data_IF_099333577818
#
_entry.id   IF_099333577818
#
_cell.length_a   1.000
_cell.length_b   1.000
_cell.length_c   1.000
_cell.angle_alpha   90.00
_cell.angle_beta   90.00
_cell.angle_gamma   90.00
#
_symmetry.space_group_name_H-M   'P 1'
#
loop_
_entity.id
_entity.type
_entity.pdbx_description
1 polymer ?
#
# COMPACT_ATOMS: atom_id res chain seq x y z
N UNK A 1 25.87 14.60 29.54
CA UNK A 1 25.15 15.05 28.15
C UNK A 1 26.27 15.61 27.69
N UNK A 2 26.76 14.91 26.52
CA UNK A 2 27.95 15.52 25.50
C UNK A 2 27.58 16.59 24.98
N UNK A 3 28.09 17.46 25.47
CA UNK A 3 28.03 18.81 24.28
C UNK A 3 28.18 18.78 22.64
N UNK A 4 27.56 18.62 22.05
CA UNK A 4 27.72 18.50 20.68
C UNK A 4 28.49 19.56 20.14
N UNK A 5 29.73 19.68 19.35
CA UNK A 5 29.94 21.00 18.51
C UNK A 5 28.88 21.18 17.73
N UNK A 6 28.71 23.28 17.83
CA UNK A 6 27.56 24.09 17.13
C UNK A 6 27.17 23.15 15.82
N UNK A 7 28.27 23.18 15.04
CA UNK A 7 28.40 22.67 13.71
C UNK A 7 27.33 20.90 14.15
N UNK A 8 27.37 19.62 14.12
CA UNK A 8 27.05 18.44 14.98
C UNK A 8 25.44 18.71 14.91
N UNK A 9 24.80 19.99 15.75
CA UNK A 9 23.74 20.28 16.33
C UNK A 9 22.93 20.87 15.05
N UNK A 10 23.88 21.81 14.33
CA UNK A 10 22.67 22.82 13.16
C UNK A 10 22.33 21.82 11.95
N UNK A 11 23.58 20.62 11.60
CA UNK A 11 23.29 19.55 10.69
C UNK A 11 22.09 18.76 10.99
N UNK A 12 22.48 18.00 12.63
CA UNK A 12 21.27 16.93 12.97
C UNK A 12 19.90 17.88 12.68
N UNK A 13 19.86 19.23 13.16
CA UNK A 13 18.38 19.67 13.00
C UNK A 13 18.01 20.09 11.07
N UNK A 14 18.73 20.24 10.19
CA UNK A 14 18.62 20.11 8.69
C UNK A 14 18.41 18.91 8.34
N UNK A 15 18.82 17.90 8.92
CA UNK A 15 18.29 16.31 8.37
C UNK A 15 17.04 16.18 8.88
N UNK A 16 16.87 16.65 10.55
CA UNK A 16 15.28 15.64 10.59
C UNK A 16 14.52 17.03 10.49
N UNK A 17 14.60 18.22 10.15
CA UNK A 17 13.65 18.71 9.39
C UNK A 17 13.07 18.42 7.68
N UNK A 18 14.14 18.43 7.04
CA UNK A 18 13.92 17.32 5.81
C UNK A 18 13.42 15.83 6.17
N UNK A 19 13.57 15.19 6.81
CA UNK A 19 12.86 13.76 7.09
C UNK A 19 11.48 14.22 7.53
N UNK A 20 11.17 15.29 8.57
CA UNK A 20 9.93 15.71 8.69
C UNK A 20 8.80 15.54 7.43
N UNK A 21 9.44 16.90 6.73
CA UNK A 21 9.02 17.78 5.47
C UNK A 21 8.69 16.55 4.22
N UNK A 22 10.14 15.05 4.16
CA UNK A 22 9.44 13.78 3.10
C UNK A 22 8.76 13.47 3.88
N UNK A 23 8.58 13.02 5.13
CA UNK A 23 7.23 11.99 5.99
C UNK A 23 5.97 12.75 5.47
N UNK A 24 5.66 14.14 5.79
CA UNK A 24 4.54 15.52 5.27
C UNK A 24 3.95 15.19 4.12
N UNK A 25 5.06 15.53 3.00
CA UNK A 25 4.71 15.05 1.65
C UNK A 25 4.18 13.63 1.21
N UNK A 26 5.26 13.06 1.47
CA UNK A 26 4.36 11.57 1.28
C UNK A 26 3.13 11.44 1.86
N UNK A 27 3.15 11.84 3.13
CA UNK A 27 1.87 11.39 3.85
C UNK A 27 0.73 11.76 3.44
N UNK A 28 0.61 13.19 2.69
CA UNK A 28 -0.34 14.31 2.27
C UNK A 28 -1.00 13.46 0.66
N UNK A 29 0.50 12.43 -0.25
CA UNK A 29 -0.31 11.74 -1.14
C UNK A 29 -0.74 10.47 -0.95
N UNK A 30 -0.94 9.75 0.28
CA UNK A 30 -1.39 8.67 0.86
C UNK A 30 -2.70 9.07 1.14
N UNK A 31 -2.95 10.28 2.09
CA UNK A 31 -4.28 11.03 2.51
C UNK A 31 -5.02 11.14 1.49
N UNK A 32 -4.77 11.73 -0.36
CA UNK A 32 -5.11 11.75 -1.24
C UNK A 32 -5.97 10.59 -1.83
N UNK A 33 -5.22 9.32 -1.91
CA UNK A 33 -5.47 7.97 -2.05
C UNK A 33 -6.85 7.35 -1.03
N UNK A 34 -6.18 7.32 0.05
CA UNK A 34 -7.48 7.39 1.23
C UNK A 34 -8.66 8.33 0.83
N UNK A 35 -8.64 9.12 0.62
CA UNK A 35 -9.54 10.67 0.32
C UNK A 35 -10.52 10.01 -1.13
N UNK A 36 -9.72 9.40 -2.04
CA UNK A 36 -10.57 8.42 -3.42
C UNK A 36 -11.31 7.62 -2.75
N UNK A 37 -10.19 6.55 -1.82
CA UNK A 37 -11.18 5.36 -1.51
C UNK A 37 -12.50 5.55 -0.65
N UNK A 38 -12.26 6.71 -0.10
CA UNK A 38 -13.71 6.90 1.12
C UNK A 38 -14.92 7.35 -0.29
N UNK A 39 -14.50 8.23 -1.57
CA UNK A 39 -15.25 8.15 -2.77
C UNK A 39 -16.21 7.21 -3.04
N UNK A 40 -14.94 6.48 -3.88
CA UNK A 40 -15.60 5.37 -4.27
C UNK A 40 -16.42 4.14 -3.56
N UNK A 41 -16.26 3.98 -2.67
CA UNK A 41 -17.15 3.20 -1.72
C UNK A 41 -18.17 4.03 -1.21
N UNK A 42 -18.36 5.14 -1.29
CA UNK A 42 -19.71 6.00 -0.72
C UNK A 42 -19.74 5.51 0.88
N UNK A 43 -18.52 5.59 1.40
CA UNK A 43 -18.53 4.56 2.67
C UNK A 43 -19.75 5.02 3.88
N UNK A 44 -20.42 4.45 4.62
CA UNK A 44 -21.29 5.57 5.86
C UNK A 44 -20.93 5.52 6.65
N UNK A 45 -19.47 5.77 7.36
CA UNK A 45 -18.93 6.05 8.52
C UNK A 45 -19.55 6.95 9.59
N UNK A 46 -19.93 7.90 8.68
CA UNK A 46 -20.71 8.89 9.84
C UNK A 46 -21.98 9.41 9.27
N UNK A 47 -22.76 8.55 9.27
CA UNK A 47 -23.97 8.71 9.15
C UNK A 47 -25.12 9.45 8.30
N UNK A 48 -25.87 9.86 8.30
CA UNK A 48 -26.95 10.59 6.91
C UNK A 48 -26.21 12.17 6.82
N UNK A 49 -24.92 12.06 6.64
CA UNK A 49 -24.70 13.28 6.71
C UNK A 49 -24.43 13.57 4.95
N UNK A 50 -25.25 14.21 4.19
CA UNK A 50 -25.85 14.75 2.98
C UNK A 50 -24.06 15.47 2.01
N UNK A 51 -23.24 15.80 3.34
CA UNK A 51 -22.25 16.64 2.40
C UNK A 51 -20.83 15.69 1.88
N UNK A 52 -20.75 15.21 1.19
CA UNK A 52 -20.02 14.29 0.87
C UNK A 52 -18.11 14.33 0.75
N UNK A 53 -17.94 16.05 0.67
CA UNK A 53 -16.10 16.03 0.88
C UNK A 53 -16.09 15.85 2.44
N UNK A 54 -17.03 16.41 3.39
CA UNK A 54 -16.71 16.04 5.01
C UNK A 54 -16.72 14.93 5.27
N UNK A 55 -17.34 13.91 4.75
CA UNK A 55 -17.32 12.31 5.29
C UNK A 55 -16.33 11.60 4.50
N UNK A 56 -15.71 12.15 3.16
CA UNK A 56 -14.70 11.46 2.77
C UNK A 56 -13.38 11.90 3.69
N UNK A 57 -13.34 13.28 3.86
CA UNK A 57 -12.12 13.63 4.57
C UNK A 57 -12.20 12.82 5.84
N UNK A 58 -13.32 12.82 6.91
CA UNK A 58 -13.51 12.55 7.75
C UNK A 58 -12.99 10.65 8.24
N UNK A 59 -12.99 10.42 6.86
CA UNK A 59 -12.48 8.99 6.79
C UNK A 59 -11.52 8.73 6.52
N UNK A 60 -10.30 9.74 5.50
CA UNK A 60 -9.18 9.50 5.35
C UNK A 60 -8.62 9.64 6.62
N UNK A 61 -9.14 10.95 7.65
CA UNK A 61 -8.22 11.13 9.03
C UNK A 61 -8.54 9.50 9.67
N UNK A 62 -9.58 8.78 9.98
CA UNK A 62 -9.73 7.69 10.55
C UNK A 62 -8.77 6.79 10.29
N UNK A 63 -8.20 6.46 9.30
CA UNK A 63 -7.00 6.04 8.91
C UNK A 63 -5.17 6.46 8.78
N UNK A 64 -5.75 8.03 8.77
CA UNK A 64 -4.50 8.98 9.02
C UNK A 64 -3.06 8.50 9.92
N UNK A 65 -3.59 7.90 10.86
CA UNK A 65 -2.37 7.32 11.82
C UNK A 65 -1.80 6.26 11.36
N UNK A 66 -2.60 5.31 11.18
CA UNK A 66 -2.22 3.52 10.44
C UNK A 66 -1.59 4.66 9.09
N UNK A 67 -1.77 5.17 8.34
CA UNK A 67 -0.94 5.24 7.30
C UNK A 67 0.51 6.50 7.40
N UNK A 68 0.73 6.98 8.55
CA UNK A 68 1.48 7.76 8.78
C UNK A 68 2.50 6.54 9.46
N UNK A 69 1.96 5.39 10.06
CA UNK A 69 2.81 4.40 10.64
C UNK A 69 3.25 3.85 9.67
N UNK A 70 2.70 3.39 8.88
CA UNK A 70 3.30 2.70 7.53
C UNK A 70 4.40 3.50 6.55
N UNK A 71 4.28 4.71 6.18
CA UNK A 71 5.44 5.20 5.76
C UNK A 71 6.70 5.57 6.84
N UNK A 72 6.20 5.63 8.12
CA UNK A 72 7.42 5.94 9.41
C UNK A 72 8.20 4.62 9.01
N UNK A 73 7.51 3.14 8.68
CA UNK A 73 7.82 2.36 8.97
C UNK A 73 8.96 1.92 7.57
N UNK A 74 9.10 2.21 6.59
CA UNK A 74 9.53 2.41 5.51
C UNK A 74 10.61 3.83 5.78
N UNK A 75 10.37 5.25 6.06
CA UNK A 75 11.45 6.07 6.39
C UNK A 75 12.76 6.20 7.05
N UNK A 76 12.16 5.60 8.72
CA UNK A 76 12.55 5.18 9.54
C UNK A 76 14.16 4.51 9.13
N UNK A 77 13.86 3.07 9.02
CA UNK A 77 15.13 2.21 8.23
C UNK A 77 15.73 3.18 7.30
N UNK A 78 15.58 3.99 6.42
CA UNK A 78 16.01 4.46 5.42
C UNK A 78 17.07 5.64 5.66
N UNK A 79 16.53 6.22 7.10
CA UNK A 79 16.89 7.43 7.52
C UNK A 79 18.55 7.08 8.14
N UNK A 80 18.50 5.37 8.37
CA UNK A 80 19.60 4.58 9.03
C UNK A 80 20.62 4.07 8.11
N UNK A 81 20.61 4.40 6.96
CA UNK A 81 21.49 4.31 6.07
C UNK A 81 22.65 5.55 6.07
N UNK A 82 23.81 4.97 5.90
CA UNK A 82 24.87 5.77 6.06
C UNK A 82 25.23 6.85 5.29
N UNK A 83 25.77 7.76 5.62
CA UNK A 83 25.35 9.23 5.35
C UNK A 83 25.71 8.87 3.89
N UNK A 84 26.70 8.63 3.94
CA UNK A 84 27.39 8.76 2.06
C UNK A 84 26.05 8.53 0.64
N UNK A 85 24.54 7.81 1.05
CA UNK A 85 24.21 7.02 0.74
C UNK A 85 22.90 7.65 0.90
N UNK A 86 22.58 7.88 2.30
CA UNK A 86 21.25 8.76 2.71
C UNK A 86 20.52 9.42 2.06
N UNK A 87 21.14 10.59 1.28
CA UNK A 87 20.31 11.32 0.77
C UNK A 87 19.51 11.17 -0.88
N UNK A 88 20.29 10.10 -0.84
CA UNK A 88 20.25 9.41 -2.26
C UNK A 88 18.84 8.03 -2.08
N UNK A 89 19.19 7.15 -0.89
CA UNK A 89 18.33 6.49 -0.94
C UNK A 89 17.07 7.20 -0.20
N UNK A 90 16.95 8.43 0.47
CA UNK A 90 15.75 9.02 1.00
C UNK A 90 14.77 9.74 -0.50
N UNK A 91 15.38 9.91 -1.69
CA UNK A 91 15.04 10.49 -2.71
C UNK A 91 14.30 9.55 -3.55
N UNK A 92 15.26 8.39 -3.56
CA UNK A 92 14.96 7.00 -4.09
C UNK A 92 13.35 6.42 -3.69
N UNK A 93 13.91 6.43 -2.38
CA UNK A 93 12.11 6.09 -1.30
C UNK A 93 10.95 6.65 -1.83
N UNK A 94 10.97 8.39 -2.18
CA UNK A 94 10.40 9.20 -2.61
C UNK A 94 9.40 9.24 -3.21
N UNK A 95 10.57 9.24 -4.56
CA UNK A 95 9.86 8.99 -6.02
C UNK A 95 9.13 7.23 -6.02
N UNK A 96 9.82 6.42 -5.40
CA UNK A 96 8.87 5.39 -5.12
C UNK A 96 7.49 5.05 -4.96
N UNK A 97 7.19 6.32 -3.55
CA UNK A 97 6.03 6.49 -3.35
C UNK A 97 5.04 7.51 -3.92
N UNK A 98 5.82 7.73 -5.16
CA UNK A 98 5.26 8.87 -6.01
C UNK A 98 4.37 7.93 -6.94
N UNK A 99 5.37 7.00 -7.74
CA UNK A 99 4.86 6.20 -8.74
C UNK A 99 3.93 4.77 -8.13
N UNK A 100 4.14 4.43 -6.47
CA UNK A 100 3.31 3.85 -5.63
C UNK A 100 1.58 4.63 -5.95
N UNK A 101 1.62 5.55 -5.47
CA UNK A 101 0.41 6.77 -5.16
C UNK A 101 -0.43 6.74 -6.37
N UNK A 102 0.32 7.07 -7.66
CA UNK A 102 0.03 6.86 -8.73
C UNK A 102 -0.56 6.34 -9.52
N UNK A 103 0.11 4.84 -9.34
CA UNK A 103 -0.51 3.45 -9.69
C UNK A 103 -1.95 3.27 -8.64
N UNK A 104 -2.12 3.51 -7.65
CA UNK A 104 -3.23 3.26 -6.66
C UNK A 104 -4.34 4.51 -7.43
N UNK A 105 -3.82 5.85 -8.08
CA UNK A 105 -4.48 6.80 -8.43
C UNK A 105 -5.19 5.90 -9.64
N UNK A 106 -4.35 5.09 -10.69
CA UNK A 106 -4.71 5.08 -11.77
C UNK A 106 -5.42 3.69 -12.03
N UNK A 107 -5.30 2.65 -10.73
CA UNK A 107 -6.10 1.60 -10.49
C UNK A 107 -7.96 2.14 -10.31
N UNK A 108 -7.89 2.91 -9.21
CA UNK A 108 -9.19 3.34 -8.21
C UNK A 108 -9.61 4.11 -9.71
N UNK A 109 -8.94 5.05 -10.78
CA UNK A 109 -9.65 5.08 -11.63
C UNK A 109 -10.52 3.86 -13.01
N UNK A 110 -9.55 3.18 -12.91
CA UNK A 110 -9.50 1.93 -14.33
C UNK A 110 -10.77 0.66 -13.45
N UNK A 111 -10.22 0.08 -12.26
CA UNK A 111 -10.84 -0.75 -11.83
C UNK A 111 -11.84 -0.65 -10.83
N UNK A 112 -11.71 0.87 -10.28
CA UNK A 112 -12.58 1.12 -8.47
C UNK A 112 -11.69 0.18 -7.43
N UNK A 113 -10.69 -0.12 -7.70
CA UNK A 113 -9.62 -1.01 -7.28
C UNK A 113 -8.39 -0.67 -6.66
N UNK A 114 -7.65 -1.08 -5.96
CA UNK A 114 -6.29 -0.87 -5.26
C UNK A 114 -5.29 -1.33 -6.05
N UNK A 115 -4.19 -1.22 -6.50
CA UNK A 115 -3.14 -2.03 -6.69
C UNK A 115 -2.22 -2.69 -5.59
N UNK A 116 -2.25 -4.14 -6.39
CA UNK A 116 -1.59 -5.10 -5.26
C UNK A 116 -0.30 -5.56 -6.37
N UNK A 117 1.01 -5.81 -5.71
CA UNK A 117 2.09 -6.20 -5.72
C UNK A 117 2.80 -7.19 -6.83
N UNK A 118 1.22 -8.22 -6.63
CA UNK A 118 1.66 -9.53 -7.55
C UNK A 118 1.21 -9.18 -8.68
N UNK A 119 -0.01 -7.95 -8.85
CA UNK A 119 -0.24 -7.72 -10.03
C UNK A 119 1.01 -7.41 -10.94
N UNK A 120 2.06 -7.35 -10.39
CA UNK A 120 3.40 -7.14 -11.16
C UNK A 120 3.60 -8.19 -11.98
N UNK A 121 3.58 -9.61 -11.56
CA UNK A 121 3.97 -10.64 -11.87
C UNK A 121 3.30 -11.38 -13.05
N UNK A 122 2.03 -10.55 -13.14
CA UNK A 122 1.16 -10.66 -14.48
C UNK A 122 1.17 -9.33 -15.45
N UNK A 123 1.98 -8.32 -15.13
CA UNK A 123 1.87 -7.70 -15.90
C UNK A 123 2.79 -8.13 -17.87
N UNK A 124 3.18 -8.89 -18.27
CA UNK A 124 3.91 -9.71 -19.17
C UNK A 124 2.97 -10.10 -19.67
N UNK A 125 1.69 -10.79 -19.46
CA UNK A 125 0.47 -11.28 -20.06
C UNK A 125 -0.72 -10.02 -20.57
N UNK A 126 -0.34 -9.19 -19.43
CA UNK A 126 -2.02 -7.83 -19.58
C UNK A 126 -1.65 -6.35 -20.00
N UNK A 127 -0.39 -6.72 -21.42
CA UNK A 127 0.28 -5.71 -21.82
C UNK A 127 -0.77 -4.44 -22.85
N UNK A 128 -2.05 -5.30 -23.20
CA UNK A 128 -3.42 -4.65 -23.83
C UNK A 128 -3.75 -3.86 -22.68
N UNK A 129 -4.01 -4.77 -21.40
CA UNK A 129 -5.03 -3.59 -20.65
C UNK A 129 -3.80 -2.42 -20.15
N UNK A 130 -2.88 -2.78 -19.60
CA UNK A 130 -1.83 -1.62 -19.19
C UNK A 130 -1.74 -0.66 -19.63
N UNK A 131 -1.91 -0.28 -21.05
CA UNK A 131 -2.41 0.32 -21.94
C UNK A 131 -3.46 1.65 -21.96
N UNK A 132 -4.57 0.62 -22.03
CA UNK A 132 -5.69 1.06 -21.15
C UNK A 132 -5.53 1.73 -19.98
N UNK A 133 -4.89 1.27 -18.52
CA UNK A 133 -4.80 2.00 -17.37
C UNK A 133 -3.92 3.33 -17.94
N UNK A 134 -3.22 3.53 -18.62
CA UNK A 134 -2.21 4.66 -18.90
C UNK A 134 -2.82 5.80 -19.90
N UNK A 135 -3.92 5.05 -20.41
CA UNK A 135 -4.91 6.39 -20.91
C UNK A 135 -5.72 6.96 -20.32
N UNK A 136 -5.60 6.83 -18.78
CA UNK A 136 -6.16 7.62 -18.02
C UNK A 136 -5.80 8.44 -16.95
N UNK A 137 -4.22 8.69 -17.31
CA UNK A 137 -3.61 9.89 -17.14
C UNK A 137 -4.04 10.84 -17.28
N UNK A 138 -4.23 11.57 -16.61
CA UNK A 138 -4.81 13.53 -16.41
C UNK A 138 -2.90 14.67 -16.17
N UNK A 139 -3.21 15.55 -16.61
CA UNK A 139 -2.19 16.49 -16.81
C UNK A 139 -1.80 16.75 -15.39
N UNK A 140 -3.03 16.64 -14.63
CA UNK A 140 -2.88 16.86 -13.42
C UNK A 140 -2.16 15.85 -11.96
N UNK A 141 -1.71 14.85 -12.53
CA UNK A 141 -0.89 13.49 -12.03
C UNK A 141 0.67 13.92 -11.89
N UNK A 142 0.52 14.56 -12.72
CA UNK A 142 2.24 15.10 -12.50
C UNK A 142 2.34 15.85 -11.27
N UNK A 143 1.45 16.89 -10.55
CA UNK A 143 2.13 17.20 -9.52
C UNK A 143 1.72 16.07 -8.09
N UNK A 144 1.95 15.11 -8.34
CA UNK A 144 2.02 13.76 -7.58
C UNK A 144 3.69 13.49 -7.12
N UNK A 145 4.64 14.20 -8.41
CA UNK A 145 5.74 14.57 -8.60
C UNK A 145 6.54 15.46 -8.61
N UNK A 146 5.76 16.71 -7.64
CA UNK A 146 5.92 18.21 -8.15
C UNK A 146 6.95 17.97 -6.15
N UNK A 147 6.67 17.38 -5.21
CA UNK A 147 7.74 17.52 -4.33
C UNK A 147 9.05 17.11 -4.88
N UNK A 148 9.41 15.90 -5.54
CA UNK A 148 10.75 15.66 -6.16
C UNK A 148 11.42 16.60 -6.15
N UNK A 149 11.73 17.70 -7.62
CA UNK A 149 12.77 18.64 -7.72
C UNK A 149 12.37 19.81 -6.44
N UNK A 150 11.28 19.96 -5.47
CA UNK A 150 11.89 20.26 -4.15
C UNK A 150 12.68 19.53 -3.69
N UNK A 151 12.63 18.77 -3.22
CA UNK A 151 13.22 17.68 -2.18
C UNK A 151 14.67 17.72 -2.76
N UNK A 152 14.77 17.55 -4.53
CA UNK A 152 16.28 17.37 -4.88
C UNK A 152 16.96 18.78 -4.83
N UNK A 153 16.12 20.01 -4.69
CA UNK A 153 16.55 21.38 -4.85
C UNK A 153 17.17 21.73 -3.68
N UNK A 154 16.69 21.25 -2.57
CA UNK A 154 16.66 20.92 -0.78
C UNK A 154 17.74 20.52 -0.38
N UNK A 155 17.93 19.04 -1.27
CA UNK A 155 19.43 17.94 -1.01
C UNK A 155 20.42 18.64 -1.31
N UNK A 156 20.08 19.20 -2.82
CA UNK A 156 21.59 20.29 -3.19
C UNK A 156 21.58 21.75 -2.90
N UNK A 157 21.09 22.25 -2.53
CA UNK A 157 20.98 23.26 -1.78
C UNK A 157 21.86 23.30 -0.27
N UNK A 158 20.89 22.39 0.11
CA UNK A 158 21.69 22.08 1.41
C UNK A 158 23.45 21.23 1.15
N UNK A 159 23.12 20.79 -0.05
CA UNK A 159 24.94 20.33 -0.29
C UNK A 159 26.24 20.46 -0.24
N UNK A 160 26.18 21.93 0.06
CA UNK A 160 27.13 23.09 0.92
C UNK A 160 27.24 22.61 2.23
N UNK A 161 26.08 21.87 2.56
CA UNK A 161 26.52 22.00 4.05
C UNK A 161 25.52 20.63 4.81
N UNK A 162 25.40 19.68 4.04
CA UNK A 162 24.50 18.36 4.27
C UNK A 162 25.43 17.62 5.34
N UNK A 163 25.62 17.53 6.35
CA UNK A 163 26.56 16.75 7.09
C UNK A 163 25.40 15.55 7.67
N UNK A 164 25.28 14.42 6.85
CA UNK A 164 24.36 13.81 7.26
C UNK A 164 24.95 13.04 8.49
N UNK A 165 24.60 13.16 9.84
CA UNK A 165 25.46 13.05 10.85
C UNK A 165 25.83 11.36 10.94
N UNK A 166 26.64 10.77 11.43
CA UNK A 166 26.97 9.54 11.84
C UNK A 166 26.46 8.85 12.60
N UNK A 167 26.13 7.83 12.31
CA UNK A 167 25.02 7.37 13.20
C UNK A 167 25.09 6.49 14.72
N UNK A 168 24.60 7.43 15.34
CA UNK A 168 24.76 7.02 16.63
C UNK A 168 24.16 6.11 17.62
N UNK A 169 24.32 5.36 18.83
CA UNK A 169 23.48 4.45 19.18
C UNK A 169 22.25 5.34 19.74
N UNK A 170 22.30 6.94 20.58
CA UNK A 170 20.98 7.23 20.61
C UNK A 170 20.30 7.61 19.47
N UNK A 171 20.79 7.49 18.41
CA UNK A 171 19.69 7.71 17.15
C UNK A 171 19.22 6.79 16.73
N UNK A 172 19.90 5.39 16.96
CA UNK A 172 19.83 4.05 16.71
C UNK A 172 18.57 3.73 17.74
N UNK A 173 18.59 4.21 18.85
CA UNK A 173 17.63 3.68 19.74
C UNK A 173 16.14 4.90 19.75
N UNK A 174 16.16 5.77 19.31
CA UNK A 174 14.91 6.83 19.35
C UNK A 174 14.31 6.16 18.09
N UNK A 175 15.05 5.74 16.74
CA UNK A 175 14.63 5.20 15.64
C UNK A 175 13.85 4.01 15.59
N UNK A 176 14.23 3.00 16.38
CA UNK A 176 13.39 1.48 16.80
C UNK A 176 12.41 1.79 17.97
N UNK A 177 12.25 2.94 18.69
CA UNK A 177 11.20 3.15 19.62
C UNK A 177 10.03 3.76 18.43
N UNK A 178 10.56 5.20 17.69
CA UNK A 178 9.21 5.02 16.80
C UNK A 178 8.94 3.88 15.99
N UNK A 179 9.91 3.23 15.32
CA UNK A 179 9.45 2.11 14.23
C UNK A 179 8.87 1.06 15.32
N UNK A 180 8.85 0.92 16.16
CA UNK A 180 7.69 -0.17 17.03
C UNK A 180 6.35 0.79 17.03
N UNK A 181 6.43 1.92 17.59
CA UNK A 181 5.38 2.39 17.08
C UNK A 181 4.74 2.17 15.96
N UNK A 182 5.15 2.73 15.49
CA UNK A 182 4.70 2.99 13.82
C UNK A 182 4.12 1.22 13.46
N UNK A 183 5.08 -0.12 13.78
CA UNK A 183 4.46 -1.25 13.63
C UNK A 183 3.66 -1.69 14.54
N UNK A 184 3.09 -1.07 15.88
CA UNK A 184 2.25 -1.45 16.90
C UNK A 184 1.08 -1.15 16.15
N UNK A 185 0.89 -0.01 15.95
CA UNK A 185 -0.32 0.97 15.22
C UNK A 185 -1.13 0.13 14.02
N UNK A 186 -0.28 -0.65 13.48
CA UNK A 186 -0.55 -0.96 12.35
C UNK A 186 -0.75 -2.35 12.66
N UNK A 187 -0.36 -2.92 13.65
CA UNK A 187 -1.17 -4.37 14.00
C UNK A 187 -1.97 -3.90 14.36
N UNK A 188 -2.56 -2.59 15.78
CA UNK A 188 -3.57 -2.31 15.91
C UNK A 188 -4.65 -2.18 15.23
N UNK A 189 -4.55 -1.71 14.28
CA UNK A 189 -5.51 -1.51 12.79
C UNK A 189 -5.92 -2.80 12.25
N UNK A 190 -5.50 -3.72 11.98
CA UNK A 190 -5.27 -5.16 11.49
C UNK A 190 -5.78 -5.44 12.24
N UNK A 191 -5.75 -6.28 13.57
CA UNK A 191 -6.71 -6.27 14.31
C UNK A 191 -8.04 -6.17 14.72
N UNK A 192 -8.17 -4.65 14.59
CA UNK A 192 -9.50 -3.91 14.66
C UNK A 192 -10.15 -4.15 13.38
N UNK A 193 -9.79 -4.53 12.23
CA UNK A 193 -10.26 -5.01 10.95
C UNK A 193 -10.54 -6.71 11.36
N UNK A 194 -9.97 -7.39 11.57
CA UNK A 194 -10.16 -8.76 11.59
C UNK A 194 -11.35 -9.03 12.71
N UNK A 195 -11.08 -8.16 13.97
CA UNK A 195 -12.10 -8.52 14.49
C UNK A 195 -13.33 -8.15 14.51
N UNK A 196 -13.58 -6.81 13.62
CA UNK A 196 -14.96 -6.24 13.05
C UNK A 196 -14.95 -6.99 11.90
N UNK A 197 -14.55 -7.24 10.93
CA UNK A 197 -14.74 -7.86 9.84
C UNK A 197 -13.94 -9.04 9.35
N UNK A 198 -13.84 -10.36 10.13
CA UNK A 198 -13.32 -11.65 10.15
C UNK A 198 -13.17 -11.92 8.64
N UNK A 199 -13.99 -11.96 8.01
CA UNK A 199 -14.17 -12.61 6.28
C UNK A 199 -13.30 -12.20 5.42
N UNK A 200 -13.39 -10.38 5.49
CA UNK A 200 -12.86 -10.00 4.50
C UNK A 200 -11.53 -9.87 3.97
N UNK A 201 -10.56 -10.19 5.66
CA UNK A 201 -9.58 -10.78 5.38
C UNK A 201 -9.18 -11.65 5.23
N UNK A 202 -9.78 -12.81 5.09
CA UNK A 202 -9.54 -13.98 4.77
C UNK A 202 -10.06 -14.17 2.98
N UNK A 203 -11.13 -13.48 2.25
CA UNK A 203 -11.12 -13.53 1.26
C UNK A 203 -10.67 -12.37 0.34
N UNK A 204 -10.36 -11.31 0.92
CA UNK A 204 -10.09 -10.02 -0.01
C UNK A 204 -10.17 -9.77 -1.24
N UNK A 205 -11.57 -10.09 -1.23
CA UNK A 205 -12.53 -9.83 -2.60
C UNK A 205 -12.80 -8.13 -2.45
N UNK A 206 -12.47 -7.50 -1.66
CA UNK A 206 -12.95 -6.26 -1.46
C UNK A 206 -12.06 -5.26 -0.89
N UNK A 207 -10.91 -5.11 -1.85
CA UNK A 207 -9.06 -4.42 -1.13
C UNK A 207 -9.56 -3.29 -0.63
N UNK A 208 -10.60 -2.23 -1.45
CA UNK A 208 -11.23 -1.00 -1.00
C UNK A 208 -11.73 -0.97 0.55
N UNK A 209 -12.42 -1.74 0.66
CA UNK A 209 -13.27 -2.15 2.28
C UNK A 209 -11.55 -2.70 2.93
N UNK A 210 -10.85 -3.24 2.71
CA UNK A 210 -9.49 -3.17 4.11
C UNK A 210 -8.84 -2.28 4.00
N UNK A 211 -8.75 -0.98 3.08
CA UNK A 211 -7.94 0.13 2.98
C UNK A 211 -8.84 1.00 4.02
N UNK A 212 -10.05 0.98 3.77
CA UNK A 212 -11.42 1.71 4.11
C UNK A 212 -11.25 1.57 5.86
N UNK A 213 -10.27 0.33 6.72
CA UNK A 213 -10.04 0.31 7.77
C UNK A 213 -8.99 0.10 8.19
N UNK A 214 -7.61 -0.01 7.40
CA UNK A 214 -5.61 0.29 7.47
C UNK A 214 -5.49 1.19 7.04
N UNK A 215 -5.98 1.76 6.24
CA UNK A 215 -4.91 3.06 5.03
C UNK A 215 -4.75 2.02 3.89
N UNK A 216 -4.45 2.80 2.73
CA UNK A 216 -3.83 2.05 1.61
C UNK A 216 -2.37 2.19 2.02
N UNK A 217 -1.42 3.11 2.63
CA UNK A 217 -0.02 2.79 2.97
C UNK A 217 -0.39 1.38 3.79
N UNK A 218 -0.98 1.42 4.94
CA UNK A 218 -0.76 0.08 5.68
C UNK A 218 -1.20 -1.27 4.73
N UNK A 219 -1.93 -1.01 4.00
CA UNK A 219 -2.37 -2.23 3.05
C UNK A 219 -1.03 -2.53 2.27
N UNK A 220 -0.57 -1.80 1.72
CA UNK A 220 0.63 -2.58 1.09
C UNK A 220 1.65 -2.80 1.65
N UNK A 221 1.96 -2.21 2.75
CA UNK A 221 3.09 -3.10 4.25
C UNK A 221 2.44 -4.33 4.14
N UNK A 222 1.27 -4.64 4.09
CA UNK A 222 0.74 -5.66 4.34
C UNK A 222 0.81 -7.05 3.23
N UNK A 223 0.73 -6.07 2.01
CA UNK A 223 0.65 -6.89 0.30
C UNK A 223 2.18 -7.28 0.37
N UNK A 224 2.90 -6.96 0.40
CA UNK A 224 4.81 -6.92 0.30
C UNK A 224 4.84 -7.89 1.48
N UNK A 225 4.40 -7.94 3.09
CA UNK A 225 4.02 -9.26 3.17
C UNK A 225 3.89 -10.43 2.97
N UNK A 226 2.54 -10.28 2.84
CA UNK A 226 1.71 -11.65 2.21
C UNK A 226 2.91 -12.11 1.15
N UNK A 227 3.37 -11.49 0.04
CA UNK A 227 4.23 -11.53 -1.17
C UNK A 227 5.02 -12.44 -0.92
N UNK A 228 5.87 -11.61 0.37
CA UNK A 228 7.03 -12.30 0.61
C UNK A 228 7.01 -13.66 1.62
N UNK A 229 5.81 -13.57 1.88
CA UNK A 229 5.54 -15.25 3.08
C UNK A 229 5.22 -16.36 1.67
N UNK A 230 4.38 -16.14 0.78
CA UNK A 230 4.20 -16.61 -0.38
C UNK A 230 5.15 -17.13 -1.35
N UNK A 231 6.79 -16.65 -0.89
CA UNK A 231 7.81 -17.06 -1.51
C UNK A 231 8.50 -17.64 -1.00
N UNK A 232 7.59 -18.26 0.28
CA UNK A 232 8.39 -18.91 0.98
C UNK A 232 7.69 -20.28 1.52
N UNK A 233 6.70 -20.18 1.05
CA UNK A 233 5.22 -21.61 0.81
C UNK A 233 6.05 -22.74 0.24
N UNK A 234 6.33 -23.65 -0.14
CA UNK A 234 6.44 -24.34 -0.62
C UNK A 234 5.15 -25.13 -1.77
N UNK A 235 5.81 -25.59 -2.86
CA UNK A 235 4.84 -25.80 -4.21
C UNK A 235 3.97 -26.92 -4.02
N UNK A 236 4.55 -27.91 -2.74
CA UNK A 236 3.61 -28.93 -2.48
C UNK A 236 2.91 -29.27 -2.12
N UNK A 237 1.54 -29.19 -2.59
CA UNK A 237 0.16 -29.72 -1.71
C UNK A 237 0.32 -30.80 -0.93
N UNK A 238 0.00 -30.52 0.32
CA UNK A 238 0.51 -32.11 1.17
C UNK A 238 -0.66 -33.20 0.36
N UNK A 239 -0.36 -34.75 0.78
CA UNK A 239 -1.08 -35.00 0.56
C UNK A 239 -3.03 -35.39 0.90
N UNK A 240 -2.61 -35.25 2.40
CA UNK A 240 -3.54 -34.95 2.98
C UNK A 240 -4.81 -34.29 2.60
N UNK A 241 -4.36 -33.47 2.09
CA UNK A 241 -4.93 -31.95 1.97
C UNK A 241 -6.13 -32.42 0.40
N UNK A 242 -5.38 -33.21 -0.57
CA UNK A 242 -5.70 -33.71 -2.12
C UNK A 242 -6.89 -34.71 -1.67
N UNK A 243 -6.34 -35.51 -0.03
CA UNK A 243 -7.63 -36.63 -0.01
C UNK A 243 -8.81 -36.03 0.50
N UNK A 244 -8.73 -34.52 1.57
CA UNK A 244 -9.56 -34.38 1.73
C UNK A 244 -10.74 -33.44 0.82
N UNK A 245 -10.10 -33.04 -0.28
CA UNK A 245 -10.32 -32.34 -1.59
C UNK A 245 -11.02 -33.27 -2.04
N UNK A 246 -10.67 -34.40 -2.55
CA UNK A 246 -11.27 -35.57 -2.99
C UNK A 246 -12.39 -36.35 -2.58
N UNK A 247 -12.35 -36.30 -1.01
CA UNK A 247 -13.19 -36.70 0.05
C UNK A 247 -14.69 -35.24 -0.43
N UNK A 248 -14.30 -34.61 -0.41
CA UNK A 248 -15.40 -33.35 -0.58
C UNK A 248 -15.59 -32.82 -1.81
N UNK A 249 -15.84 -33.59 -3.13
CA UNK A 249 -15.99 -33.59 -3.71
C UNK A 249 -16.85 -34.91 -4.18
N UNK A 250 -16.62 -36.02 -4.03
CA UNK A 250 -17.12 -37.43 -4.11
C UNK A 250 -18.15 -37.31 -3.38
N UNK A 251 -18.09 -36.35 -1.86
CA UNK A 251 -19.77 -36.20 -1.19
C UNK A 251 -20.68 -35.30 -1.73
N UNK A 252 -20.30 -34.49 -2.54
CA UNK A 252 -20.83 -33.69 -3.37
C UNK A 252 -21.39 -34.20 -4.87
N UNK A 253 -21.07 -35.44 -5.28
CA UNK A 253 -21.10 -35.82 -6.51
C UNK A 253 -22.60 -36.78 -6.05
N UNK A 254 -23.36 -35.52 -6.37
CA UNK A 254 -24.99 -36.18 -6.87
C UNK A 254 -24.96 -36.09 -8.19
N UNK A 255 -26.03 -37.60 -8.23
CA UNK A 255 -26.12 -37.85 -9.44
C UNK A 255 -25.25 -38.35 -10.72
N UNK A 256 -24.70 -39.62 -10.69
CA UNK A 256 -24.64 -39.88 -11.80
C UNK A 256 -25.88 -39.80 -12.67
N UNK A 257 -26.28 -38.81 -13.43
CA UNK A 257 -27.27 -38.83 -14.64
C UNK A 257 -26.67 -39.50 -15.64
N UNK A 258 -27.12 -40.36 -16.49
CA UNK A 258 -26.57 -40.87 -18.24
C UNK A 258 -26.76 -39.39 -18.64
N UNK A 259 -25.43 -39.42 -19.35
CA UNK A 259 -25.03 -38.23 -20.18
C UNK A 259 -26.44 -37.99 -21.42
N UNK A 260 -27.32 -36.78 -20.94
CA UNK A 260 -28.02 -36.50 -21.86
C UNK A 260 -27.78 -36.56 -23.59
N UNK A 261 -26.99 -35.84 -23.81
CA UNK A 261 -26.04 -35.76 -24.71
C UNK A 261 -24.95 -36.39 -25.49
N UNK A 262 -24.25 -37.58 -24.62
CA UNK A 262 -23.43 -38.23 -24.99
C UNK A 262 -23.35 -38.34 -26.86
N UNK A 263 -22.09 -38.17 -27.17
CA UNK A 263 -21.97 -37.77 -28.14
C UNK A 263 -22.15 -36.87 -29.46
N UNK A 264 -22.93 -35.60 -29.04
CA UNK A 264 -23.33 -34.13 -29.50
C UNK A 264 -21.90 -33.30 -29.31
N UNK A 265 -21.85 -32.77 -30.00
CA UNK A 265 -20.93 -31.32 -29.89
C UNK A 265 -21.25 -30.32 -29.42
N UNK A 266 -20.56 -30.16 -28.54
CA UNK A 266 -20.91 -28.79 -27.54
C UNK A 266 -20.38 -27.19 -28.18
N UNK A 267 -21.52 -26.69 -27.89
CA UNK A 267 -21.62 -25.12 -28.70
C UNK A 267 -21.21 -24.08 -26.84
N UNK A 268 -20.32 -24.05 -26.72
CA UNK A 268 -20.23 -22.82 -25.79
C UNK A 268 -20.12 -21.07 -25.96
N UNK A 269 -21.16 -20.61 -25.82
CA UNK A 269 -21.50 -19.37 -25.63
C UNK A 269 -20.98 -18.44 -24.88
N UNK A 270 -20.14 -17.86 -24.44
CA UNK A 270 -19.39 -17.25 -22.94
C UNK A 270 -20.56 -15.74 -23.41
N UNK A 271 -21.65 -15.18 -23.26
CA UNK A 271 -21.95 -13.99 -22.93
C UNK A 271 -21.39 -12.95 -21.79
N UNK A 272 -20.63 -11.85 -22.22
CA UNK A 272 -20.07 -11.31 -21.17
C UNK A 272 -20.80 -10.41 -20.43
N UNK A 273 -21.28 -10.01 -19.39
CA UNK A 273 -21.83 -8.70 -18.82
C UNK A 273 -23.72 -8.84 -19.01
N UNK A 274 -24.05 -10.07 -19.84
CA UNK A 274 -25.28 -10.18 -19.74
C UNK A 274 -25.44 -10.71 -17.90
N UNK A 275 -26.62 -9.75 -17.52
CA UNK A 275 -27.70 -9.42 -17.23
C UNK A 275 -28.61 -9.97 -16.96
N UNK A 276 -29.40 -10.94 -15.84
CA UNK A 276 -31.16 -11.36 -16.16
C UNK A 276 -32.04 -10.31 -15.61
#
# INVERSE_FOLDING_TARGET
MRILPVKEMECREKELRILILMTLLVWIKFFVVDYMIADVLNWPSFGTMKIHPVRHTLRALAVAVPSLGAILSVIIPVSLVPAKYRGRALLTVNVLFSVLVLTDILFIRYYSDIFIFHDVLLLPQTGLIAKSIWSLLKLWDVLIFADIPIMFWLLKKERINLCFENITVKRIGISLLILFFAIFVQIVAGYRLRAQRPNIMSAMYDRLSVCAWVSTASFHWGDVISLTLKAFEPDHVPQQKIDELRGWFNRRSKNNYASPAGGKNLIMIQCEALQQ
#
